data_IF_387811658665
#
_entry.id   IF_387811658665
#
_cell.length_a   1.000
_cell.length_b   1.000
_cell.length_c   1.000
_cell.angle_alpha   90.00
_cell.angle_beta   90.00
_cell.angle_gamma   90.00
#
_symmetry.space_group_name_H-M   'P 1'
#
loop_
_entity.id
_entity.type
_entity.pdbx_description
1 polymer ?
#
# COMPACT_ATOMS: atom_id res chain seq x y z
N UNK A 1 -0.67 -9.79 9.62
CA UNK A 1 -1.39 -9.29 8.22
C UNK A 1 -2.24 -7.53 8.34
N UNK A 2 -3.31 -8.27 9.18
CA UNK A 2 -4.61 -6.77 9.09
C UNK A 2 -3.35 -5.63 9.96
N UNK A 3 -2.48 -5.87 11.51
CA UNK A 3 -2.13 -4.53 11.70
C UNK A 3 -1.08 -4.02 10.70
N UNK A 4 -0.24 -4.77 10.39
CA UNK A 4 0.35 -3.97 8.98
C UNK A 4 -0.08 -3.63 8.00
N UNK A 5 -1.40 -4.06 7.48
CA UNK A 5 -2.40 -3.46 6.19
C UNK A 5 -2.53 -2.07 6.97
N UNK A 6 -3.05 -1.71 8.47
CA UNK A 6 -3.76 -0.61 8.69
C UNK A 6 -2.59 0.22 9.05
N UNK A 7 -1.05 0.05 8.74
CA UNK A 7 -0.23 0.78 9.13
C UNK A 7 -0.03 1.47 7.97
N UNK A 8 0.51 0.38 7.09
CA UNK A 8 0.45 0.84 5.50
C UNK A 8 -0.93 1.57 5.09
N UNK A 9 -1.46 1.68 5.29
CA UNK A 9 -2.80 2.70 4.86
C UNK A 9 -2.60 3.89 5.97
N UNK A 10 -2.61 3.81 6.98
CA UNK A 10 -2.43 4.88 8.04
C UNK A 10 -0.93 5.99 7.17
N UNK A 11 0.09 5.47 6.85
CA UNK A 11 1.13 6.44 5.55
C UNK A 11 0.53 6.12 4.38
N UNK A 12 -0.06 6.11 3.91
CA UNK A 12 -1.15 6.24 2.72
C UNK A 12 -1.82 7.21 2.62
N UNK A 13 -2.72 7.67 3.52
CA UNK A 13 -3.51 8.49 3.80
C UNK A 13 -2.85 9.83 3.96
N UNK A 14 -1.81 10.07 5.21
CA UNK A 14 -1.17 11.08 4.92
C UNK A 14 -0.18 11.35 4.15
N UNK A 15 -0.07 10.54 2.78
CA UNK A 15 0.80 10.67 1.66
C UNK A 15 -0.12 11.23 0.82
N UNK A 16 -1.97 11.02 0.91
CA UNK A 16 -2.50 11.66 0.42
C UNK A 16 -3.60 10.55 -0.81
N UNK A 17 -3.70 9.03 -0.54
CA UNK A 17 -4.91 8.90 -1.29
C UNK A 17 -6.28 9.19 -0.28
N UNK A 18 -7.49 8.87 -1.49
CA UNK A 18 -8.64 9.46 -1.37
C UNK A 18 -9.35 9.52 0.30
N UNK A 19 -10.43 10.16 0.23
CA UNK A 19 -11.24 9.46 1.69
C UNK A 19 -11.87 8.00 1.23
N UNK A 20 -12.69 7.81 -0.70
CA UNK A 20 -13.57 7.16 -0.82
C UNK A 20 -12.22 5.51 -0.91
N UNK A 21 -10.62 6.11 -1.21
CA UNK A 21 -10.28 5.12 -1.80
C UNK A 21 -9.53 3.92 0.23
N UNK A 22 -9.34 5.21 0.91
CA UNK A 22 -9.38 4.87 2.64
C UNK A 22 -10.54 4.16 2.43
N UNK A 23 -11.94 3.89 3.02
CA UNK A 23 -13.20 3.44 3.14
C UNK A 23 -13.06 2.50 2.42
N UNK A 24 -12.90 1.82 0.84
CA UNK A 24 -12.87 0.94 0.38
C UNK A 24 -11.50 -0.13 1.07
N UNK A 25 -10.71 0.26 0.97
CA UNK A 25 -9.35 -0.12 1.61
C UNK A 25 -9.85 -1.04 3.03
N UNK A 26 -10.48 0.25 4.48
CA UNK A 26 -11.08 -0.09 5.37
C UNK A 26 -12.08 -1.67 5.17
N UNK A 27 -12.59 -1.47 4.35
CA UNK A 27 -13.31 -2.60 3.96
C UNK A 27 -13.08 -4.37 3.93
N UNK A 28 -11.94 -3.92 2.97
CA UNK A 28 -11.31 -5.24 2.57
C UNK A 28 -10.52 -5.83 3.92
N UNK A 29 -9.73 -4.66 4.56
CA UNK A 29 -9.00 -5.25 5.68
C UNK A 29 -10.30 -6.23 7.05
N UNK A 30 -11.44 -5.23 7.11
CA UNK A 30 -12.30 -6.09 8.00
C UNK A 30 -13.47 -7.37 7.43
N UNK A 31 -13.10 -7.42 6.54
CA UNK A 31 -13.82 -8.85 5.92
C UNK A 31 -12.60 -9.74 5.31
N UNK A 32 -11.26 -9.60 5.82
CA UNK A 32 -9.71 -10.12 6.18
C UNK A 32 -9.79 -10.06 4.76
N UNK A 33 -9.80 -9.60 3.81
CA UNK A 33 -9.53 -9.58 2.32
C UNK A 33 -7.77 -9.11 1.94
N UNK A 34 -7.28 -9.33 2.60
CA UNK A 34 -5.63 -8.73 2.87
C UNK A 34 -5.01 -8.50 1.49
N UNK A 35 -5.04 -9.46 0.26
CA UNK A 35 -4.52 -9.37 -1.04
C UNK A 35 -5.50 -8.32 -1.55
N UNK A 36 -6.97 -7.54 -1.72
CA UNK A 36 -7.35 -6.76 -2.40
C UNK A 36 -7.11 -5.32 -1.58
N UNK A 37 -7.12 -5.73 0.17
CA UNK A 37 -6.52 -4.08 0.62
C UNK A 37 -4.71 -4.11 0.24
N UNK A 38 -4.27 -4.53 0.48
CA UNK A 38 -2.98 -4.53 -0.54
C UNK A 38 -2.59 -3.95 -1.82
N UNK A 39 -3.43 -5.04 -3.22
CA UNK A 39 -3.50 -4.26 -3.93
C UNK A 39 -3.84 -3.26 -4.19
N UNK A 40 -5.17 -2.53 -3.83
CA UNK A 40 -6.21 -1.17 -3.33
C UNK A 40 -4.57 -0.21 -3.38
N UNK A 41 -4.55 -0.61 -1.94
CA UNK A 41 -3.32 0.90 -1.74
C UNK A 41 -2.38 0.92 -2.74
N UNK A 42 -1.56 -0.02 -2.82
CA UNK A 42 -0.43 -0.01 -4.10
C UNK A 42 -0.90 1.04 -5.91
N UNK A 43 -2.84 0.40 -5.88
CA UNK A 43 -2.99 0.62 -6.90
C UNK A 43 -3.32 2.67 -6.86
N UNK A 44 -3.66 2.67 -5.83
CA UNK A 44 -4.06 4.16 -5.76
C UNK A 44 -2.65 4.90 -5.49
N UNK A 45 -1.81 4.39 -4.94
CA UNK A 45 -0.80 4.91 -5.19
C UNK A 45 0.31 4.98 -6.10
N UNK A 46 -0.06 4.45 -7.17
CA UNK A 46 0.65 4.44 -8.48
C UNK A 46 -0.32 5.19 -9.76
N UNK A 47 -2.13 4.96 -9.75
CA UNK A 47 -2.85 5.61 -10.26
C UNK A 47 -2.74 6.87 -10.10
N UNK A 48 -2.46 7.36 -8.93
CA UNK A 48 -2.57 8.83 -8.46
C UNK A 48 -1.19 9.44 -8.65
N UNK A 49 0.06 8.84 -8.78
CA UNK A 49 1.17 9.05 -9.33
C UNK A 49 1.68 9.59 -7.63
N UNK A 50 1.24 9.43 -6.53
CA UNK A 50 1.14 9.50 -5.30
C UNK A 50 3.00 9.34 -4.36
N UNK A 51 3.47 10.45 -4.42
CA UNK A 51 5.12 10.11 -4.08
C UNK A 51 4.96 9.12 -3.04
N UNK A 52 5.72 8.60 -2.70
CA UNK A 52 6.33 7.56 -0.89
C UNK A 52 7.18 8.01 -0.50
N UNK A 53 7.66 7.85 0.40
CA UNK A 53 8.90 7.79 1.17
C UNK A 53 9.80 6.13 1.00
N UNK A 54 10.84 5.94 1.17
CA UNK A 54 11.71 5.03 1.33
C UNK A 54 11.06 3.89 2.96
N UNK A 55 10.35 4.86 3.82
CA UNK A 55 10.17 4.11 5.00
C UNK A 55 8.80 3.20 4.60
N UNK A 56 8.00 3.90 3.54
CA UNK A 56 6.76 3.48 2.93
C UNK A 56 6.92 2.34 1.96
N UNK A 57 8.15 2.54 1.23
CA UNK A 57 8.51 0.85 0.54
C UNK A 57 8.95 0.09 1.19
N UNK A 58 9.75 -0.06 2.14
CA UNK A 58 10.09 -0.95 3.46
C UNK A 58 8.88 -1.90 3.67
N UNK A 59 7.81 -0.94 4.01
CA UNK A 59 6.52 -1.30 4.97
C UNK A 59 6.10 -2.57 3.60
N UNK A 60 5.74 -1.72 2.37
CA UNK A 60 5.08 -2.65 1.11
C UNK A 60 6.31 -3.95 1.04
N UNK A 61 7.51 -3.97 1.01
CA UNK A 61 7.90 -4.69 0.83
C UNK A 61 7.98 -5.83 1.99
N UNK A 62 7.75 -5.17 3.02
CA UNK A 62 7.55 -6.32 4.32
C UNK A 62 6.48 -7.21 4.43
N UNK A 63 5.20 -6.44 3.91
CA UNK A 63 3.43 -6.26 3.71
C UNK A 63 3.94 -7.87 2.76
N UNK A 64 4.61 -7.80 1.44
CA UNK A 64 4.90 -8.58 0.21
C UNK A 64 4.94 -9.96 0.86
N UNK A 65 6.35 -9.46 2.01
CA UNK A 65 7.55 -10.73 1.56
C UNK A 65 6.37 -11.64 3.11
N UNK A 66 5.45 -11.20 3.67
CA UNK A 66 4.50 -11.73 4.38
C UNK A 66 3.31 -12.80 3.71
N UNK A 67 3.30 -11.92 2.29
CA UNK A 67 2.04 -12.53 2.01
C UNK A 67 2.83 -13.12 0.63
N UNK A 68 4.07 -13.95 0.63
CA UNK A 68 4.71 -14.02 -0.49
C UNK A 68 4.70 -13.73 -2.00
N UNK A 69 4.50 -12.46 -1.72
CA UNK A 69 4.57 -11.72 -3.18
C UNK A 69 5.72 -11.37 -4.13
N UNK A 70 5.90 -11.94 -5.43
CA UNK A 70 7.41 -11.78 -5.93
C UNK A 70 7.56 -10.58 -6.08
N UNK A 71 8.99 -9.74 -5.92
CA UNK A 71 9.36 -8.47 -6.33
C UNK A 71 8.68 -7.64 -7.35
N UNK A 72 8.44 -7.99 -8.67
CA UNK A 72 8.15 -8.39 -9.92
C UNK A 72 6.32 -7.60 -9.67
N UNK A 73 5.59 -7.99 -9.16
CA UNK A 73 4.45 -8.17 -8.89
C UNK A 73 3.84 -6.58 -8.31
N UNK A 74 5.22 -5.98 -7.43
CA UNK A 74 5.03 -4.43 -6.77
C UNK A 74 5.96 -3.21 -7.12
N UNK A 75 7.41 -3.84 -7.94
CA UNK A 75 8.42 -2.95 -7.83
C UNK A 75 8.25 -2.21 -8.83
N UNK A 76 6.79 -2.04 -9.95
CA UNK A 76 6.25 -0.53 -10.24
C UNK A 76 6.38 1.17 -9.41
N UNK A 77 6.28 0.29 -8.20
CA UNK A 77 5.95 1.47 -6.59
C UNK A 77 7.32 2.33 -6.64
N UNK A 78 8.62 1.78 -7.05
CA UNK A 78 9.78 1.98 -7.03
C UNK A 78 9.91 3.36 -7.75
N UNK A 79 9.24 3.49 -8.86
CA UNK A 79 8.99 4.93 -9.40
C UNK A 79 8.73 5.98 -8.61
N UNK A 80 7.44 5.68 -7.97
CA UNK A 80 7.28 6.95 -6.57
C UNK A 80 7.84 7.42 -5.32
N UNK A 81 8.91 6.45 -5.35
CA UNK A 81 9.87 6.84 -4.15
C UNK A 81 10.31 8.40 -4.74
N UNK A 82 10.42 9.35 -3.18
CA UNK A 82 10.83 10.23 -3.30
C UNK A 82 12.28 10.08 -3.50
N UNK A 83 13.16 10.76 -3.60
CA UNK A 83 14.18 10.82 -4.22
C UNK A 83 14.97 11.09 -2.78
N UNK A 84 16.10 10.22 -2.13
CA UNK A 84 16.49 10.46 -1.00
C UNK A 84 17.06 11.59 -0.79
#
# INVERSE_FOLDING_TARGET
MVKLLKILLSEAIVLGISNEAKLLIEEFIEYNECDLAFDQVLYELHENSIPITLACFYKITEIAGVMKIEEDDYAFIKELILDP
#
